data_IF_055241825568
#
_entry.id   IF_055241825568
#
_cell.length_a   1.000
_cell.length_b   1.000
_cell.length_c   1.000
_cell.angle_alpha   90.00
_cell.angle_beta   90.00
_cell.angle_gamma   90.00
#
_symmetry.space_group_name_H-M   'P 1'
#
loop_
_entity.id
_entity.type
_entity.pdbx_description
1 polymer ?
#
# COMPACT_ATOMS: atom_id res chain seq x y z
N UNK A 1 -0.47 13.28 13.38
CA UNK A 1 -1.37 12.61 11.94
C UNK A 1 -2.68 13.80 11.66
N UNK A 2 -4.21 13.98 12.32
CA UNK A 2 -4.65 14.96 11.79
C UNK A 2 -4.63 16.27 11.32
N UNK A 3 -3.73 16.93 12.13
CA UNK A 3 -2.89 17.86 11.94
C UNK A 3 -2.02 18.51 11.02
N UNK A 4 -1.72 17.35 10.48
CA UNK A 4 -1.06 16.71 8.88
C UNK A 4 -1.84 16.72 7.73
N UNK A 5 -3.39 16.59 7.89
CA UNK A 5 -4.11 16.24 6.98
C UNK A 5 -4.04 14.76 6.75
N UNK A 6 -3.85 14.12 7.60
CA UNK A 6 -3.62 12.28 7.75
C UNK A 6 -4.57 11.61 8.37
N UNK A 7 -5.13 10.29 7.66
CA UNK A 7 -6.04 9.68 8.10
C UNK A 7 -4.85 9.04 9.35
N UNK A 8 -5.26 8.09 10.26
CA UNK A 8 -5.00 6.96 10.69
C UNK A 8 -4.84 5.50 10.64
N UNK A 9 -4.69 4.53 10.70
CA UNK A 9 -4.71 3.48 10.19
C UNK A 9 -6.10 2.57 9.52
N UNK A 10 -6.61 3.06 11.22
CA UNK A 10 -8.02 2.57 11.13
C UNK A 10 -8.97 3.44 10.12
N UNK A 11 -9.33 4.92 10.58
CA UNK A 11 -9.88 5.18 9.73
C UNK A 11 -9.46 5.13 7.64
N UNK A 12 -8.09 4.92 7.50
CA UNK A 12 -8.01 4.66 6.23
C UNK A 12 -8.43 3.18 5.91
N UNK A 13 -8.82 2.09 6.64
CA UNK A 13 -9.32 0.60 6.57
C UNK A 13 -11.00 1.04 6.50
N UNK A 14 -11.99 1.92 7.56
CA UNK A 14 -13.13 2.25 8.03
C UNK A 14 -13.40 2.98 6.64
N UNK A 15 -12.74 3.59 5.51
CA UNK A 15 -12.98 4.29 4.47
C UNK A 15 -12.83 3.20 3.13
N UNK A 16 -12.31 2.53 3.10
CA UNK A 16 -11.72 1.22 2.03
C UNK A 16 -12.69 0.52 2.36
N UNK A 17 -13.42 -0.25 3.12
CA UNK A 17 -14.38 -1.23 3.03
C UNK A 17 -15.83 -0.72 3.71
N UNK A 18 -16.96 -1.29 2.85
CA UNK A 18 -18.14 -1.13 2.98
C UNK A 18 -18.84 -1.20 4.60
N UNK A 19 -19.16 -0.51 5.11
CA UNK A 19 -19.77 -0.03 6.23
C UNK A 19 -20.02 -1.64 7.01
N UNK A 20 -19.16 -2.04 8.56
CA UNK A 20 -19.90 -2.49 9.00
C UNK A 20 -19.37 -4.22 8.47
N UNK A 21 -18.67 -4.49 7.68
CA UNK A 21 -18.25 -5.76 6.79
C UNK A 21 -16.90 -5.84 7.14
N UNK A 22 -15.77 -4.58 7.77
CA UNK A 22 -14.59 -5.30 7.65
C UNK A 22 -14.54 -5.95 8.91
N UNK A 23 -13.75 -6.80 9.10
CA UNK A 23 -13.05 -8.48 10.39
C UNK A 23 -11.94 -8.40 10.24
N UNK A 24 -11.54 -7.82 11.74
CA UNK A 24 -10.34 -7.17 12.18
C UNK A 24 -9.47 -8.73 12.25
N UNK A 25 -8.19 -9.07 11.75
CA UNK A 25 -7.68 -10.52 12.21
C UNK A 25 -6.20 -10.23 13.24
N UNK A 26 -6.07 -10.94 14.11
CA UNK A 26 -4.72 -10.61 15.02
C UNK A 26 -4.85 -9.11 16.05
N UNK A 27 -5.89 -8.68 16.33
CA UNK A 27 -5.92 -7.49 16.51
C UNK A 27 -5.05 -7.54 18.11
N UNK A 28 -5.08 -8.52 19.15
CA UNK A 28 -4.87 -8.26 20.04
C UNK A 28 -3.12 -9.31 20.08
N UNK A 29 -2.64 -9.37 18.95
CA UNK A 29 -0.91 -9.44 18.33
C UNK A 29 -0.26 -8.60 19.16
N UNK A 30 1.27 -9.06 20.14
CA UNK A 30 1.97 -7.56 19.97
C UNK A 30 3.40 -8.23 19.79
N UNK A 31 4.54 -7.73 19.57
CA UNK A 31 5.71 -8.34 19.10
C UNK A 31 5.91 -9.24 20.93
N UNK A 32 7.73 -9.97 20.07
CA UNK A 32 7.64 -10.96 21.06
C UNK A 32 9.55 -10.50 21.48
N UNK A 33 9.88 -9.00 21.10
CA UNK A 33 11.29 -8.85 20.85
C UNK A 33 11.85 -8.43 22.73
N UNK A 34 12.72 -8.80 23.25
CA UNK A 34 13.19 -8.77 24.75
C UNK A 34 14.49 -7.88 24.37
N UNK A 35 14.84 -7.62 23.03
CA UNK A 35 16.19 -7.00 23.39
C UNK A 35 15.81 -5.52 23.64
N UNK A 36 16.92 -4.91 24.18
CA UNK A 36 16.71 -3.21 23.87
C UNK A 36 16.25 -2.68 24.92
N UNK A 37 15.67 -3.37 25.65
CA UNK A 37 14.33 -2.69 26.64
C UNK A 37 12.91 -2.92 25.60
N UNK A 38 12.69 -3.87 24.75
CA UNK A 38 11.10 -3.80 24.45
C UNK A 38 10.37 -4.65 25.01
N UNK A 39 11.33 -5.98 25.94
CA UNK A 39 10.37 -5.95 27.26
C UNK A 39 9.49 -5.35 27.60
N UNK A 40 9.40 -4.12 27.80
CA UNK A 40 8.96 -3.09 28.41
C UNK A 40 7.89 -1.72 27.62
N UNK A 41 7.95 -2.46 26.17
CA UNK A 41 7.22 -1.72 25.05
C UNK A 41 6.29 -2.27 24.67
N UNK A 42 5.19 -1.64 25.09
CA UNK A 42 3.56 -2.11 24.22
C UNK A 42 3.29 -1.16 22.92
N UNK A 43 3.20 -2.42 21.95
CA UNK A 43 3.04 -1.93 20.77
C UNK A 43 1.09 -2.67 20.54
N UNK A 44 0.47 -2.48 20.54
CA UNK A 44 -0.59 -2.81 20.43
C UNK A 44 -0.79 -3.42 18.83
N UNK A 45 -1.45 -4.38 18.87
CA UNK A 45 -1.63 -5.43 17.24
C UNK A 45 -0.09 -5.17 16.04
N UNK A 46 0.78 -5.13 17.06
CA UNK A 46 2.48 -4.97 16.40
C UNK A 46 2.61 -3.48 15.54
N UNK A 47 1.73 -2.82 15.47
CA UNK A 47 1.35 -1.70 14.51
C UNK A 47 0.80 -1.92 13.59
N UNK A 48 0.17 -2.35 13.19
CA UNK A 48 -0.80 -3.11 12.05
C UNK A 48 -2.05 -3.53 11.89
N UNK A 49 -3.16 -2.82 11.82
CA UNK A 49 -4.39 -3.25 11.23
C UNK A 49 -4.56 -4.49 9.92
N UNK A 50 -4.86 -5.74 9.98
CA UNK A 50 -4.92 -6.79 9.29
C UNK A 50 -6.34 -7.25 9.36
N UNK A 51 -7.16 -7.50 8.24
CA UNK A 51 -8.29 -7.93 8.26
C UNK A 51 -8.93 -8.15 6.26
N UNK A 52 -9.99 -8.87 6.68
CA UNK A 52 -10.79 -8.39 5.28
C UNK A 52 -12.41 -7.99 5.56
N UNK A 53 -12.89 -7.76 4.52
CA UNK A 53 -13.97 -7.16 4.37
C UNK A 53 -14.74 -6.76 2.90
N UNK A 54 -15.47 -5.93 2.77
CA UNK A 54 -16.50 -6.30 1.28
C UNK A 54 -15.95 -4.46 0.71
N UNK A 55 -15.72 -4.52 -0.52
CA UNK A 55 -15.28 -3.15 -1.23
C UNK A 55 -16.49 -3.56 -2.38
N UNK A 56 -17.56 -2.30 -2.62
CA UNK A 56 -18.75 -2.88 -3.14
C UNK A 56 -19.39 -4.32 -3.50
N UNK A 57 -19.63 -4.73 -2.10
CA UNK A 57 -19.83 -5.85 -2.18
C UNK A 57 -18.84 -7.24 -2.23
N UNK A 58 -17.63 -6.76 -3.20
CA UNK A 58 -16.64 -8.03 -3.21
C UNK A 58 -15.80 -8.11 -2.06
N UNK A 59 -15.46 -9.59 -1.78
CA UNK A 59 -14.42 -9.98 -0.71
C UNK A 59 -12.81 -8.74 -1.35
N UNK A 60 -12.39 -8.48 -0.03
CA UNK A 60 -11.19 -7.63 -0.49
C UNK A 60 -10.64 -7.92 0.69
N UNK A 61 -8.92 -8.32 0.86
CA UNK A 61 -7.77 -8.73 2.10
C UNK A 61 -7.11 -6.91 2.00
N UNK A 62 -6.86 -6.37 3.52
CA UNK A 62 -5.91 -5.56 3.69
C UNK A 62 -5.12 -5.52 4.93
N UNK A 63 -4.13 -4.55 4.66
CA UNK A 63 -3.58 -4.23 6.10
C UNK A 63 -3.18 -3.09 5.77
N UNK A 64 -3.09 -2.42 7.17
CA UNK A 64 -2.67 -0.79 6.81
C UNK A 64 -1.70 -0.59 8.33
N UNK A 65 -0.26 -0.06 8.01
CA UNK A 65 0.07 0.21 9.08
C UNK A 65 0.10 1.66 9.79
N UNK A 66 0.26 1.63 11.04
CA UNK A 66 0.54 2.40 12.25
C UNK A 66 1.55 3.18 12.33
N UNK A 67 1.92 4.17 11.71
CA UNK A 67 3.02 4.96 12.00
C UNK A 67 3.36 5.93 13.58
N UNK A 68 2.19 5.58 13.69
CA UNK A 68 2.51 6.14 15.15
C UNK A 68 2.88 5.56 16.27
N UNK A 69 3.02 3.64 16.21
CA UNK A 69 3.17 2.85 17.01
C UNK A 69 4.83 2.30 16.11
N UNK A 70 5.94 3.22 16.43
CA UNK A 70 7.36 2.83 16.09
C UNK A 70 7.60 3.25 15.07
N UNK A 71 6.68 4.35 14.67
CA UNK A 71 7.35 4.58 13.30
C UNK A 71 6.53 3.73 12.08
N UNK A 72 5.78 2.99 11.89
CA UNK A 72 4.89 1.73 11.62
C UNK A 72 6.35 0.86 11.17
N UNK A 73 7.19 0.57 11.92
CA UNK A 73 8.45 -0.45 11.28
C UNK A 73 8.23 -1.93 11.34
N UNK A 74 8.38 -2.53 10.85
CA UNK A 74 7.96 -3.64 10.99
C UNK A 74 8.95 -4.75 11.76
N UNK A 75 8.27 -5.10 12.50
CA UNK A 75 9.01 -6.53 13.21
C UNK A 75 8.96 -7.74 12.50
N UNK A 76 8.84 -8.80 13.71
CA UNK A 76 8.41 -9.94 13.37
C UNK A 76 7.21 -9.93 13.24
N UNK A 77 6.28 -9.77 14.36
CA UNK A 77 4.68 -10.13 14.02
C UNK A 77 4.09 -9.68 13.61
N UNK A 78 4.29 -8.63 12.99
CA UNK A 78 3.93 -7.48 12.60
C UNK A 78 3.65 -8.40 10.64
N UNK A 79 4.76 -8.63 10.51
CA UNK A 79 5.22 -9.60 9.21
C UNK A 79 4.45 -10.94 9.31
N UNK A 80 4.27 -12.01 10.32
CA UNK A 80 3.34 -12.72 10.46
C UNK A 80 1.75 -12.06 10.36
N UNK A 81 1.41 -10.92 10.30
CA UNK A 81 -0.03 -11.18 10.56
C UNK A 81 0.04 -10.26 8.90
N UNK A 82 0.85 -9.70 8.55
CA UNK A 82 0.62 -9.03 6.49
C UNK A 82 0.70 -10.64 6.54
N UNK A 83 1.97 -11.25 6.56
CA UNK A 83 1.78 -12.55 5.66
C UNK A 83 1.10 -13.38 5.68
N UNK A 84 -0.06 -13.56 7.12
CA UNK A 84 -1.54 -14.30 7.29
C UNK A 84 -2.66 -13.63 6.24
N UNK A 85 -2.46 -12.63 6.38
CA UNK A 85 -3.71 -11.80 5.47
C UNK A 85 -3.82 -11.94 3.63
N UNK A 86 -2.58 -12.24 4.07
CA UNK A 86 -1.66 -12.58 2.34
C UNK A 86 -1.94 -13.93 1.82
N UNK A 87 -1.31 -14.62 2.72
CA UNK A 87 -1.72 -16.20 2.16
C UNK A 87 -3.15 -16.43 2.51
N UNK A 88 -4.70 -15.85 3.29
CA UNK A 88 -5.90 -15.84 2.77
C UNK A 88 -6.45 -15.40 1.31
N UNK A 89 -6.22 -13.94 1.15
CA UNK A 89 -6.02 -13.30 0.02
C UNK A 89 -6.38 -14.15 -1.11
N UNK A 90 -4.83 -14.97 -1.39
CA UNK A 90 -3.88 -15.76 -2.37
C UNK A 90 -4.98 -17.27 -2.37
N UNK A 91 -5.33 -17.57 -1.03
CA UNK A 91 -6.51 -18.63 -0.98
C UNK A 91 -7.63 -18.73 -1.49
N UNK A 92 -8.05 -17.69 -1.10
CA UNK A 92 -9.44 -16.56 -1.79
C UNK A 92 -9.70 -16.39 -2.52
N UNK A 93 -8.59 -16.31 -3.49
CA UNK A 93 -8.67 -15.67 -4.96
C UNK A 93 -9.54 -14.13 -4.62
N UNK A 94 -9.00 -13.39 -3.78
CA UNK A 94 -9.35 -11.98 -3.32
C UNK A 94 -8.29 -11.20 -3.79
N UNK A 95 -8.54 -9.82 -3.96
CA UNK A 95 -7.93 -8.93 -3.93
C UNK A 95 -6.83 -8.51 -2.65
N UNK A 96 -5.73 -8.24 -3.07
CA UNK A 96 -4.90 -7.53 -1.46
C UNK A 96 -4.50 -6.57 -1.42
N UNK A 97 -5.05 -5.51 -0.67
CA UNK A 97 -4.47 -4.26 -0.64
C UNK A 97 -3.76 -3.81 0.67
N UNK A 98 -2.12 -3.35 0.30
CA UNK A 98 -1.46 -2.96 1.21
C UNK A 98 -1.22 -1.31 1.51
N UNK A 99 -1.75 -0.63 2.84
CA UNK A 99 -1.91 0.76 3.42
C UNK A 99 -0.14 0.95 3.84
N UNK A 100 0.36 1.78 3.71
CA UNK A 100 2.02 1.33 3.52
C UNK A 100 2.12 3.21 4.42
N UNK A 101 2.93 2.78 5.76
CA UNK A 101 3.27 4.48 6.28
C UNK A 101 4.19 3.55 7.48
N UNK A 102 5.30 3.38 6.58
CA UNK A 102 6.77 2.72 7.80
C UNK A 102 7.80 3.42 7.32
N UNK A 103 8.81 3.63 8.46
CA UNK A 103 10.29 4.13 8.61
C UNK A 103 10.88 2.78 8.05
N UNK A 104 10.41 1.38 8.08
CA UNK A 104 11.71 0.09 7.36
C UNK A 104 11.14 -0.76 8.63
N UNK A 105 12.71 -1.47 8.52
CA UNK A 105 12.73 -2.51 9.78
C UNK A 105 12.63 -1.95 10.89
N UNK A 106 12.27 -2.45 12.36
CA UNK A 106 12.23 -2.97 12.95
C UNK A 106 13.90 -3.10 14.12
N UNK A 107 14.90 -1.58 13.94
CA UNK A 107 16.37 -2.19 14.46
C UNK A 107 16.10 -3.09 15.47
N UNK A 108 15.31 -2.79 16.43
CA UNK A 108 15.54 -3.57 17.76
C UNK A 108 15.30 -5.38 17.23
N UNK A 109 14.48 -5.82 16.39
CA UNK A 109 14.50 -7.04 16.38
C UNK A 109 15.23 -7.67 14.80
N UNK A 110 16.45 -6.76 14.66
CA UNK A 110 17.56 -7.16 13.52
C UNK A 110 17.17 -7.56 12.77
N UNK A 111 17.37 -8.91 12.23
CA UNK A 111 17.35 -10.18 11.59
C UNK A 111 15.94 -10.70 11.32
N UNK A 112 15.13 -10.91 12.50
CA UNK A 112 13.43 -11.11 12.41
C UNK A 112 12.70 -9.90 11.56
N UNK A 113 13.15 -9.27 11.31
CA UNK A 113 12.57 -7.68 11.14
C UNK A 113 12.64 -7.87 9.14
N UNK A 114 14.25 -8.38 8.84
CA UNK A 114 14.73 -8.55 7.92
C UNK A 114 14.17 -9.95 6.99
N UNK A 115 13.72 -10.89 7.93
CA UNK A 115 13.12 -11.76 7.86
C UNK A 115 11.80 -12.13 7.74
N UNK A 116 11.43 -10.67 8.40
CA UNK A 116 9.91 -10.43 8.03
C UNK A 116 9.24 -10.12 6.81
N UNK A 117 10.49 -9.58 5.96
CA UNK A 117 10.08 -8.57 4.41
C UNK A 117 10.67 -9.57 3.35
N UNK A 118 11.55 -10.48 3.78
CA UNK A 118 11.59 -11.82 3.06
C UNK A 118 10.56 -12.44 2.42
N UNK A 119 9.77 -12.48 3.39
CA UNK A 119 8.49 -13.56 3.37
C UNK A 119 7.17 -12.85 2.97
N UNK A 120 7.11 -11.63 3.00
CA UNK A 120 6.65 -10.36 2.77
C UNK A 120 6.70 -10.67 0.75
N UNK A 121 8.48 -10.56 0.41
CA UNK A 121 8.16 -10.33 -0.95
C UNK A 121 8.26 -11.75 -1.59
N UNK A 122 8.59 -13.08 -1.00
CA UNK A 122 7.78 -13.87 -1.56
C UNK A 122 6.58 -14.39 -1.71
N UNK A 123 5.82 -13.94 -0.86
CA UNK A 123 4.34 -13.68 -1.12
C UNK A 123 3.95 -13.04 -2.34
N UNK A 124 4.24 -11.54 -2.12
CA UNK A 124 4.08 -10.54 -3.56
C UNK A 124 4.20 -11.69 -5.10
N UNK A 125 5.55 -11.80 -5.05
CA UNK A 125 6.05 -12.53 -6.34
C UNK A 125 4.92 -13.98 -6.31
N UNK A 126 4.26 -14.48 -4.94
CA UNK A 126 3.47 -15.86 -5.45
C UNK A 126 1.86 -15.58 -5.79
N UNK A 127 1.76 -14.20 -5.91
CA UNK A 127 0.55 -13.55 -5.80
C UNK A 127 0.81 -12.88 -6.97
N UNK A 128 1.71 -12.93 -7.93
CA UNK A 128 1.77 -12.00 -8.80
C UNK A 128 1.06 -12.85 -10.06
N UNK A 129 0.32 -11.75 -10.83
CA UNK A 129 -0.50 -12.42 -12.36
C UNK A 129 -2.01 -13.27 -11.48
N UNK A 130 -1.96 -13.51 -10.09
CA UNK A 130 -2.61 -14.50 -9.60
C UNK A 130 -3.93 -13.34 -8.51
N UNK A 131 -3.99 -12.86 -8.05
CA UNK A 131 -5.13 -11.84 -7.82
C UNK A 131 -4.14 -10.27 -7.85
N UNK A 132 -4.89 -9.27 -7.97
CA UNK A 132 -5.00 -7.82 -7.97
C UNK A 132 -4.10 -7.45 -6.38
N UNK A 133 -3.16 -7.01 -6.45
CA UNK A 133 -2.32 -6.37 -5.54
C UNK A 133 -2.01 -4.68 -5.56
N UNK A 134 -2.53 -4.19 -4.91
CA UNK A 134 -2.87 -2.32 -4.44
C UNK A 134 -1.61 -2.30 -3.32
N UNK A 135 -1.11 -1.59 -3.40
CA UNK A 135 -0.31 -0.62 -2.60
C UNK A 135 -0.80 0.72 -2.74
N UNK A 136 -1.04 1.11 -1.46
CA UNK A 136 -1.13 2.69 -0.84
C UNK A 136 0.14 3.34 -0.51
N UNK A 137 0.35 4.49 -0.61
CA UNK A 137 1.55 4.85 0.29
C UNK A 137 1.14 6.00 0.71
N UNK A 138 0.91 6.28 2.37
CA UNK A 138 0.45 6.96 2.74
C UNK A 138 1.03 7.78 3.92
N UNK A 139 2.36 7.97 4.05
CA UNK A 139 3.11 8.43 4.55
C UNK A 139 4.65 8.16 4.40
N UNK A 140 5.94 8.68 4.98
CA UNK A 140 7.08 8.36 4.65
C UNK A 140 7.04 6.39 4.44
N UNK A 141 7.61 6.23 3.55
CA UNK A 141 8.48 4.34 3.38
C UNK A 141 9.46 4.51 2.82
N UNK A 142 10.45 4.09 3.53
CA UNK A 142 11.75 3.84 3.40
C UNK A 142 12.52 2.49 4.14
N UNK A 143 13.89 2.46 3.30
CA UNK A 143 14.16 0.79 2.84
C UNK A 143 13.39 -0.62 2.65
N UNK A 144 13.39 -1.34 3.13
CA UNK A 144 12.52 -2.41 2.93
C UNK A 144 11.23 -2.36 2.89
N UNK A 145 10.32 -1.58 3.18
CA UNK A 145 8.91 -0.62 3.32
C UNK A 145 8.56 -0.65 1.40
N UNK A 146 9.85 -0.15 0.66
CA UNK A 146 9.46 0.43 -0.06
C UNK A 146 9.62 -0.69 -1.36
N UNK A 147 10.09 -1.84 -0.85
CA UNK A 147 10.54 -2.71 -1.98
C UNK A 147 8.95 -3.96 -2.17
N UNK A 148 8.82 -4.40 -0.72
CA UNK A 148 6.64 -5.19 -1.58
C UNK A 148 6.19 -4.16 -2.20
N UNK A 149 5.61 -3.23 -1.95
CA UNK A 149 4.68 -1.84 -2.76
C UNK A 149 5.32 -1.93 -4.43
N UNK A 150 6.74 -1.99 -4.76
CA UNK A 150 7.38 -1.89 -6.38
C UNK A 150 7.22 -2.98 -6.36
N UNK A 151 6.67 -4.51 -5.79
CA UNK A 151 6.40 -5.62 -6.25
C UNK A 151 4.92 -6.12 -6.56
N UNK A 152 4.27 -4.75 -6.41
CA UNK A 152 2.79 -5.20 -6.19
C UNK A 152 2.01 -4.40 -7.69
N UNK A 153 0.83 -4.89 -8.43
CA UNK A 153 0.18 -3.79 -9.67
C UNK A 153 -0.15 -2.64 -9.77
N UNK A 154 -0.62 -1.81 -8.41
CA UNK A 154 -0.77 -1.16 -8.78
C UNK A 154 -0.08 -0.03 -7.32
N UNK A 155 0.26 1.14 -7.30
CA UNK A 155 0.73 2.58 -6.43
C UNK A 155 0.42 3.49 -6.50
N UNK A 156 -0.35 3.76 -5.49
CA UNK A 156 -0.87 5.20 -4.89
C UNK A 156 -0.72 5.62 -4.03
N UNK A 157 0.02 6.82 -4.44
CA UNK A 157 0.57 8.15 -3.85
C UNK A 157 0.01 9.44 -3.29
N UNK A 158 -0.26 9.75 -2.26
CA UNK A 158 -0.72 11.58 -1.89
C UNK A 158 0.30 12.02 -1.73
N UNK A 159 -0.15 13.15 -2.31
CA UNK A 159 0.62 14.53 -2.77
C UNK A 159 1.52 15.11 -1.19
N UNK A 160 2.63 15.35 -1.31
CA UNK A 160 3.22 16.24 -0.15
C UNK A 160 2.99 15.73 1.19
N UNK A 161 2.66 14.45 1.39
CA UNK A 161 2.33 13.72 2.81
C UNK A 161 3.04 12.17 2.64
N UNK A 162 3.03 11.31 1.20
CA UNK A 162 3.71 10.12 1.22
C UNK A 162 5.09 10.25 0.41
N UNK A 163 6.25 9.33 0.39
CA UNK A 163 7.07 9.50 0.09
C UNK A 163 8.04 7.88 0.17
N UNK A 164 8.48 7.43 -0.91
CA UNK A 164 9.24 6.49 -1.21
C UNK A 164 10.52 6.77 -1.74
N UNK A 165 11.36 5.98 -0.30
CA UNK A 165 12.92 5.87 -1.28
C UNK A 165 13.40 4.56 -0.19
N UNK A 166 14.97 4.18 -0.53
CA UNK A 166 15.44 3.73 -0.75
C UNK A 166 16.37 3.45 0.69
N UNK A 167 16.78 4.86 0.82
CA UNK A 167 16.95 5.70 2.18
C UNK A 167 16.82 7.17 1.67
N UNK A 168 16.70 7.72 3.57
CA UNK A 168 16.37 9.28 3.29
C UNK A 168 17.02 9.97 3.12
N UNK A 169 16.73 11.73 2.45
CA UNK A 169 17.54 12.56 2.79
C UNK A 169 18.98 12.71 3.18
N UNK A 170 19.10 12.16 4.52
CA UNK A 170 19.85 12.67 5.88
C UNK A 170 21.21 11.50 5.36
N UNK A 171 20.46 10.15 5.00
CA UNK A 171 21.53 9.27 4.59
C UNK A 171 22.06 9.79 3.23
N UNK A 172 21.67 10.03 2.24
CA UNK A 172 22.08 10.78 1.06
C UNK A 172 23.32 11.74 1.13
N UNK A 173 22.89 12.53 2.20
CA UNK A 173 23.78 13.84 2.32
C UNK A 173 25.06 13.20 2.95
N UNK A 174 24.89 12.25 4.15
CA UNK A 174 26.01 11.96 5.07
C UNK A 174 26.97 10.95 3.85
N UNK A 175 26.61 10.34 2.96
CA UNK A 175 27.30 9.43 2.27
C UNK A 175 27.60 10.06 0.56
N UNK A 176 27.19 11.12 -0.31
CA UNK A 176 27.37 11.45 -1.11
C UNK A 176 27.56 12.99 -1.20
N UNK A 177 27.33 13.74 -0.10
CA UNK A 177 27.10 15.04 0.49
C UNK A 177 25.90 15.79 -0.64
N UNK A 178 25.33 14.93 -1.13
CA UNK A 178 24.20 15.90 -1.82
C UNK A 178 22.59 16.30 -0.80
N UNK A 179 22.33 17.52 -0.73
CA UNK A 179 21.37 17.99 -0.72
C UNK A 179 19.95 17.30 -1.36
N UNK A 180 18.81 17.11 -1.22
CA UNK A 180 17.78 16.82 -1.81
C UNK A 180 16.80 16.67 -0.78
N UNK A 181 15.58 17.32 -1.16
CA UNK A 181 14.48 17.41 -0.59
C UNK A 181 13.51 16.07 -0.02
N UNK A 182 12.42 15.61 0.63
CA UNK A 182 11.81 14.48 0.50
C UNK A 182 11.04 14.31 -0.37
N UNK A 183 10.34 15.21 -1.26
CA UNK A 183 9.51 15.42 -2.41
C UNK A 183 10.22 15.27 -3.73
N UNK A 184 11.67 15.90 -3.77
CA UNK A 184 12.56 15.69 -4.97
C UNK A 184 13.10 14.10 -5.09
N UNK A 185 13.05 13.68 -4.03
CA UNK A 185 14.16 12.08 -3.80
C UNK A 185 12.93 11.20 -4.14
N UNK A 186 11.61 11.31 -3.70
CA UNK A 186 10.93 10.26 -3.67
C UNK A 186 9.15 10.01 -2.93
N UNK A 187 8.91 11.83 -3.70
CA UNK A 187 7.35 12.49 -3.72
C UNK A 187 6.46 11.95 -4.16
N UNK A 188 5.48 11.81 -4.30
CA UNK A 188 4.52 11.48 -5.29
C UNK A 188 4.28 12.09 -6.24
N UNK A 189 5.08 12.98 -6.49
CA UNK A 189 5.07 13.80 -8.36
C UNK A 189 6.37 13.09 -8.88
N UNK A 190 7.20 13.18 -8.22
CA UNK A 190 8.49 12.40 -8.34
C UNK A 190 8.14 11.39 -8.81
N UNK A 191 7.37 10.27 -8.08
CA UNK A 191 7.22 8.72 -8.96
C UNK A 191 6.13 8.29 -9.75
N UNK A 192 5.55 9.90 -10.07
CA UNK A 192 4.36 9.52 -10.98
C UNK A 192 5.05 10.02 -12.43
N UNK A 193 5.35 11.52 -12.59
CA UNK A 193 5.95 11.93 -13.26
C UNK A 193 7.91 11.01 -14.36
N UNK A 194 7.78 11.44 -13.28
CA UNK A 194 9.84 10.91 -13.56
C UNK A 194 9.79 9.42 -13.65
N UNK A 195 9.43 8.65 -12.22
CA UNK A 195 10.20 7.61 -12.62
C UNK A 195 9.38 6.66 -13.26
N UNK A 196 7.80 6.95 -13.17
CA UNK A 196 6.44 6.22 -13.01
C UNK A 196 6.38 5.25 -12.73
N UNK A 197 7.13 5.24 -11.08
CA UNK A 197 6.97 3.94 -10.23
C UNK A 197 5.52 3.63 -9.45
N UNK A 198 4.77 4.94 -9.18
CA UNK A 198 3.43 5.67 -8.84
C UNK A 198 2.47 5.56 -10.46
N UNK A 199 1.46 4.80 -10.14
CA UNK A 199 0.14 4.56 -11.30
C UNK A 199 -0.48 5.92 -11.06
N UNK A 200 -0.98 5.84 -10.27
CA UNK A 200 -1.64 7.47 -9.25
C UNK A 200 -1.01 8.35 -8.47
N UNK A 201 -1.23 9.48 -8.82
CA UNK A 201 -0.56 10.80 -7.60
C UNK A 201 -2.25 11.56 -6.93
N UNK A 202 -2.71 11.00 -5.57
CA UNK A 202 -3.55 11.65 -5.24
C UNK A 202 -3.74 12.85 -4.44
N UNK A 203 -4.72 13.29 -4.21
CA UNK A 203 -4.73 14.80 -3.20
C UNK A 203 -5.05 14.68 -1.87
N UNK A 204 -5.05 13.45 -1.71
CA UNK A 204 -5.40 13.55 0.21
C UNK A 204 -5.60 11.76 0.32
N UNK A 205 -5.42 10.92 1.56
CA UNK A 205 -5.98 9.41 1.52
C UNK A 205 -7.25 9.29 1.67
N UNK A 206 -8.17 10.35 1.71
CA UNK A 206 -9.34 9.73 1.16
C UNK A 206 -9.83 9.87 -0.48
N UNK A 207 -8.76 10.64 -1.12
CA UNK A 207 -8.79 10.32 -2.45
C UNK A 207 -8.16 9.54 -3.21
N UNK A 208 -6.84 8.71 -2.48
CA UNK A 208 -6.48 7.75 -2.86
C UNK A 208 -7.20 6.29 -2.35
N UNK A 209 -8.19 6.59 -1.40
CA UNK A 209 -8.88 5.07 -0.87
C UNK A 209 -10.45 5.07 -1.95
N UNK A 210 -10.10 6.35 -2.35
CA UNK A 210 -11.53 6.30 -3.33
C UNK A 210 -11.25 6.13 -5.01
N UNK A 211 -10.42 6.54 -5.01
CA UNK A 211 -9.68 5.72 -6.38
C UNK A 211 -8.86 4.21 -6.62
N UNK A 212 -8.94 3.77 -5.10
CA UNK A 212 -8.69 2.52 -5.20
C UNK A 212 -9.59 1.55 -5.18
N UNK A 213 -11.07 1.88 -4.33
CA UNK A 213 -12.41 1.27 -4.58
C UNK A 213 -12.64 1.30 -6.26
N UNK A 214 -12.34 2.45 -6.66
CA UNK A 214 -12.82 2.63 -8.55
C UNK A 214 -11.76 2.13 -9.10
N UNK A 215 -10.51 1.52 -8.99
CA UNK A 215 -9.54 0.99 -9.72
C UNK A 215 -10.40 -0.62 -9.43
N UNK A 216 -10.28 -1.14 -8.28
CA UNK A 216 -11.11 -2.44 -8.21
C UNK A 216 -12.48 -2.89 -9.01
N UNK A 217 -13.46 -1.15 -9.18
CA UNK A 217 -14.50 -1.98 -10.16
C UNK A 217 -13.76 -2.47 -11.61
N UNK A 218 -13.06 -2.06 -11.76
CA UNK A 218 -12.44 -2.44 -13.01
C UNK A 218 -11.49 -3.94 -13.83
N UNK A 219 -10.75 -4.52 -12.20
CA UNK A 219 -10.40 -5.58 -11.81
C UNK A 219 -11.16 -6.91 -11.53
N UNK A 220 -10.98 -8.03 -12.23
CA UNK A 220 -11.34 -9.28 -11.83
C UNK A 220 -10.96 -9.42 -10.52
N UNK A 221 -11.64 -10.48 -9.80
CA UNK A 221 -11.00 -10.96 -7.91
C UNK A 221 -9.62 -11.85 -8.16
N UNK A 222 -9.56 -12.31 -9.71
CA UNK A 222 -8.39 -13.24 -9.22
C UNK A 222 -8.18 -13.68 -11.04
N UNK A 223 -7.73 -14.56 -10.92
CA UNK A 223 -7.18 -14.78 -12.74
C UNK A 223 -7.96 -15.88 -13.36
N UNK A 224 -8.51 -16.16 -12.80
CA UNK A 224 -9.87 -17.13 -13.23
C UNK A 224 -11.21 -16.57 -13.10
N UNK A 225 -11.69 -15.53 -13.06
CA UNK A 225 -12.85 -14.25 -13.01
C UNK A 225 -12.68 -13.92 -14.10
N UNK A 226 -13.70 -13.18 -15.01
CA UNK A 226 -13.72 -12.02 -16.00
C UNK A 226 -13.75 -10.87 -15.01
N UNK A 227 -13.30 -9.50 -15.57
CA UNK A 227 -13.50 -8.22 -15.30
C UNK A 227 -15.02 -7.67 -15.07
N UNK A 228 -15.53 -6.78 -14.01
CA UNK A 228 -16.89 -7.03 -14.28
C UNK A 228 -17.67 -6.27 -15.38
N UNK A 229 -18.57 -6.76 -16.21
CA UNK A 229 -18.97 -6.38 -16.89
C UNK A 229 -19.94 -5.17 -16.95
N UNK A 230 -20.03 -4.09 -17.45
CA UNK A 230 -20.91 -3.27 -17.60
C UNK A 230 -21.15 -3.01 -19.68
N UNK A 231 -22.75 -3.35 -19.43
CA UNK A 231 -22.98 -2.83 -20.96
C UNK A 231 -22.78 -1.60 -21.53
N UNK A 232 -21.81 -1.52 -22.08
CA UNK A 232 -21.84 0.20 -22.79
C UNK A 232 -23.17 0.59 -23.71
N UNK A 233 -23.66 1.60 -23.54
CA UNK A 233 -25.15 2.34 -23.80
C UNK A 233 -24.54 2.85 -25.09
N UNK A 234 -23.14 2.78 -25.79
CA UNK A 234 -22.76 3.65 -27.06
C UNK A 234 -22.92 2.71 -28.23
N UNK A 235 -23.00 3.48 -29.24
CA UNK A 235 -22.89 2.48 -30.22
C UNK A 235 -21.80 1.59 -30.90
N UNK A 236 -21.63 0.66 -31.11
CA UNK A 236 -20.28 0.00 -31.77
C UNK A 236 -20.01 0.84 -33.34
N UNK A 237 -21.20 0.93 -33.81
CA UNK A 237 -20.57 2.09 -35.10
C UNK A 237 -20.40 3.63 -35.17
N UNK A 238 -20.74 3.78 -33.68
CA UNK A 238 -20.17 5.36 -33.64
C UNK A 238 -19.30 5.98 -34.19
N UNK A 239 -19.26 7.00 -35.30
CA UNK A 239 -17.84 7.76 -35.70
C UNK A 239 -18.42 8.99 -35.34
N UNK A 240 -17.07 9.25 -34.70
CA UNK A 240 -16.43 10.85 -34.18
C UNK A 240 -15.34 11.57 -35.26
N UNK A 241 -15.95 12.59 -35.54
CA UNK A 241 -15.07 13.56 -36.73
C UNK A 241 -13.97 14.33 -35.88
N UNK A 242 -13.95 14.29 -34.82
CA UNK A 242 -13.12 14.67 -33.60
C UNK A 242 -11.62 14.56 -33.82
N UNK A 243 -11.99 12.85 -33.89
CA UNK A 243 -11.04 12.03 -34.10
C UNK A 243 -9.84 12.14 -35.38
N UNK A 244 -10.51 12.78 -36.57
CA UNK A 244 -10.04 13.18 -38.17
C UNK A 244 -8.80 13.96 -37.41
N UNK A 245 -9.20 14.79 -35.91
CA UNK A 245 -8.14 16.18 -35.78
C UNK A 245 -6.75 15.46 -34.93
N UNK A 246 -6.83 14.74 -34.19
CA UNK A 246 -5.96 13.97 -33.38
C UNK A 246 -4.31 13.91 -34.35
N UNK A 247 -4.27 13.64 -35.06
CA UNK A 247 -3.08 13.89 -35.75
C UNK A 247 -2.94 15.38 -36.87
N UNK A 248 -2.06 15.86 -35.72
CA UNK A 248 -1.76 17.15 -36.55
C UNK A 248 -1.22 17.02 -38.57
N UNK A 249 -1.40 17.33 -39.03
CA UNK A 249 -1.42 17.74 -40.61
C UNK A 249 0.26 17.83 -40.86
N UNK A 250 0.78 18.68 -40.08
CA UNK A 250 1.88 18.81 -40.10
C UNK A 250 2.84 19.36 -38.52
#
# INVERSE_FOLDING_TARGET
>A
RRQEGKLNARERINLLFDEGTFRELDMFVTHRCTNFGMENVSIPADGVVTGHGRVDGRIVFAYAQDFTARAGSLGEMQAKKICKVMDMALKAGAPMIGINDSGGARIQEGIDALSGYGEIFFRNSAASGVIPQISAIMGPTAGGAVYSPAMTDFIFMVKGTSYMFITGPNVIKAVTREEISFEDLGGAMTHNEKSGVAHFACDSDEDAIWEIRRLLSFLPSNNMEDPPYIPPGDDPYRMDTDLDTIIPDS
#
